data_IF_897192932769
#
_entry.id   IF_897192932769
#
_cell.length_a   1.000
_cell.length_b   1.000
_cell.length_c   1.000
_cell.angle_alpha   90.00
_cell.angle_beta   90.00
_cell.angle_gamma   90.00
#
_symmetry.space_group_name_H-M   'P 1'
#
loop_
_entity.id
_entity.type
_entity.pdbx_description
1 polymer ?
#
# COMPACT_ATOMS: atom_id res chain seq x y z
N UNK A 1 18.98 -15.94 -19.64
CA UNK A 1 19.67 -16.92 -19.55
C UNK A 1 19.56 -18.37 -19.33
N UNK A 2 18.10 -18.85 -19.63
CA UNK A 2 17.22 -19.90 -18.99
C UNK A 2 17.35 -20.74 -20.16
N UNK A 3 16.88 -20.44 -21.50
CA UNK A 3 17.29 -21.15 -23.19
C UNK A 3 18.37 -21.70 -23.00
N UNK A 4 19.56 -21.72 -22.84
CA UNK A 4 20.85 -21.72 -22.78
C UNK A 4 20.61 -23.75 -22.41
N UNK A 5 20.06 -23.84 -21.63
CA UNK A 5 20.26 -24.91 -20.32
C UNK A 5 19.28 -25.91 -21.39
N UNK A 6 18.08 -25.41 -21.53
CA UNK A 6 17.03 -26.32 -22.67
C UNK A 6 17.70 -26.64 -23.73
N UNK A 7 18.72 -25.92 -24.37
CA UNK A 7 19.11 -26.27 -26.03
C UNK A 7 20.40 -27.27 -25.58
N UNK A 8 21.13 -27.41 -24.51
CA UNK A 8 21.90 -28.41 -24.16
C UNK A 8 21.61 -29.62 -23.41
N UNK A 9 20.64 -29.24 -22.70
CA UNK A 9 20.04 -30.82 -22.51
C UNK A 9 19.51 -31.25 -23.51
N UNK A 10 18.67 -31.02 -24.36
CA UNK A 10 18.02 -31.52 -25.75
C UNK A 10 18.96 -31.85 -26.58
N UNK A 11 20.55 -31.34 -26.97
CA UNK A 11 21.34 -31.86 -27.49
C UNK A 11 22.12 -33.09 -27.01
N UNK A 12 22.43 -32.90 -25.42
CA UNK A 12 22.60 -34.20 -25.30
C UNK A 12 21.93 -35.49 -24.91
N UNK A 13 20.38 -35.06 -24.72
CA UNK A 13 19.59 -36.23 -24.90
C UNK A 13 19.52 -36.84 -26.45
N UNK A 14 19.50 -35.98 -27.09
CA UNK A 14 19.56 -36.55 -28.38
C UNK A 14 20.73 -37.60 -28.89
N UNK A 15 22.19 -37.28 -28.09
CA UNK A 15 23.51 -37.97 -28.80
C UNK A 15 23.36 -39.52 -27.66
N UNK A 16 22.63 -39.53 -26.63
CA UNK A 16 22.36 -40.67 -25.95
C UNK A 16 21.71 -41.40 -26.21
N UNK A 17 20.10 -40.78 -27.26
CA UNK A 17 19.33 -41.43 -28.18
C UNK A 17 20.28 -42.22 -29.50
N UNK A 18 20.47 -41.16 -30.13
CA UNK A 18 21.55 -41.56 -30.83
C UNK A 18 22.41 -42.82 -30.59
N UNK A 19 23.37 -42.94 -29.83
CA UNK A 19 24.08 -44.12 -29.72
C UNK A 19 23.23 -45.54 -28.97
N UNK A 20 22.02 -44.86 -28.17
CA UNK A 20 20.86 -46.72 -27.67
C UNK A 20 20.35 -47.03 -29.37
N UNK A 21 20.30 -45.82 -30.84
CA UNK A 21 19.38 -46.47 -31.42
C UNK A 21 20.54 -46.78 -32.64
N UNK A 22 21.81 -46.54 -32.70
CA UNK A 22 23.07 -47.14 -32.97
C UNK A 22 23.17 -48.72 -32.59
N UNK A 23 23.21 -48.67 -31.53
CA UNK A 23 23.30 -49.71 -30.63
C UNK A 23 22.44 -51.63 -31.04
N UNK A 24 21.32 -50.89 -31.40
CA UNK A 24 19.89 -51.95 -32.12
C UNK A 24 20.60 -51.82 -33.22
N UNK A 25 20.60 -50.73 -34.04
CA UNK A 25 21.07 -50.75 -35.72
C UNK A 25 22.06 -50.32 -35.82
N UNK A 26 22.84 -51.31 -36.26
CA UNK A 26 24.75 -51.35 -36.59
C UNK A 26 25.07 -50.82 -37.85
N UNK A 27 23.96 -50.69 -38.99
CA UNK A 27 24.09 -50.35 -40.38
C UNK A 27 23.98 -48.43 -39.70
N UNK A 28 23.52 -48.17 -39.16
CA UNK A 28 23.11 -46.59 -38.79
C UNK A 28 23.62 -46.09 -38.07
N UNK A 29 24.68 -46.35 -37.45
CA UNK A 29 25.53 -46.06 -36.18
C UNK A 29 26.35 -45.46 -36.91
N UNK A 30 27.24 -44.97 -37.94
CA UNK A 30 28.06 -44.03 -38.48
C UNK A 30 27.65 -42.79 -38.45
N UNK A 31 25.81 -42.70 -38.43
CA UNK A 31 25.26 -41.17 -38.43
C UNK A 31 24.71 -40.93 -37.41
N UNK A 32 24.59 -41.64 -36.31
CA UNK A 32 23.75 -41.61 -35.45
C UNK A 32 24.39 -41.81 -33.77
N UNK A 33 25.67 -42.72 -33.53
CA UNK A 33 26.16 -42.69 -32.78
C UNK A 33 27.25 -41.62 -32.27
N UNK A 34 26.93 -41.11 -31.47
CA UNK A 34 27.66 -39.88 -30.71
C UNK A 34 28.32 -38.68 -31.69
N UNK A 35 29.33 -38.34 -31.50
CA UNK A 35 29.43 -37.25 -32.48
C UNK A 35 30.04 -37.40 -33.59
N UNK A 36 29.40 -36.99 -34.66
CA UNK A 36 29.38 -37.49 -35.66
C UNK A 36 30.72 -36.75 -36.11
N UNK A 37 31.63 -37.30 -37.58
CA UNK A 37 32.81 -37.02 -38.08
C UNK A 37 31.88 -35.51 -39.34
N UNK A 38 30.92 -36.11 -39.64
CA UNK A 38 30.30 -34.58 -40.64
C UNK A 38 29.44 -33.96 -39.46
N UNK A 39 30.22 -32.77 -40.37
CA UNK A 39 29.60 -31.24 -39.87
C UNK A 39 28.17 -31.08 -40.28
N UNK A 40 28.01 -31.61 -41.06
CA UNK A 40 26.54 -30.90 -41.63
C UNK A 40 25.46 -31.83 -40.42
N UNK A 41 25.72 -33.01 -40.34
CA UNK A 41 24.88 -33.64 -39.48
C UNK A 41 24.87 -33.04 -38.02
N UNK A 42 25.88 -33.25 -37.39
CA UNK A 42 25.92 -32.22 -36.29
C UNK A 42 25.51 -30.90 -36.28
N UNK A 43 25.49 -29.79 -37.10
CA UNK A 43 24.62 -28.58 -36.82
C UNK A 43 23.25 -28.73 -37.49
N UNK A 44 22.47 -30.06 -38.09
CA UNK A 44 21.06 -30.65 -38.14
C UNK A 44 20.82 -31.42 -36.89
N UNK A 45 21.42 -31.62 -35.86
CA UNK A 45 21.21 -31.90 -34.35
C UNK A 45 21.09 -30.75 -33.29
N UNK A 46 21.88 -30.00 -33.86
CA UNK A 46 22.27 -28.96 -33.13
C UNK A 46 20.68 -27.64 -33.18
N UNK A 47 20.53 -27.92 -34.71
CA UNK A 47 19.35 -26.79 -35.13
C UNK A 47 18.17 -27.41 -34.86
N UNK A 48 18.25 -29.17 -34.47
CA UNK A 48 16.62 -29.95 -33.86
C UNK A 48 16.84 -28.96 -32.67
N UNK A 49 18.28 -29.55 -31.75
CA UNK A 49 18.07 -29.32 -30.04
C UNK A 49 17.41 -27.84 -29.59
N UNK A 50 17.93 -26.63 -30.61
CA UNK A 50 17.72 -25.62 -30.41
C UNK A 50 16.22 -25.47 -30.67
N UNK A 51 15.25 -26.04 -31.84
CA UNK A 51 13.90 -25.99 -31.74
C UNK A 51 13.39 -26.42 -31.05
N UNK A 52 13.46 -27.81 -30.59
CA UNK A 52 13.09 -28.58 -29.36
C UNK A 52 12.92 -27.56 -28.26
N UNK A 53 14.57 -27.38 -27.62
CA UNK A 53 15.07 -26.72 -26.82
C UNK A 53 13.96 -25.51 -26.58
N UNK A 54 13.41 -24.67 -27.66
CA UNK A 54 12.37 -23.66 -26.83
C UNK A 54 11.31 -23.86 -26.68
N UNK A 55 10.60 -25.20 -27.84
CA UNK A 55 9.39 -25.67 -27.53
C UNK A 55 8.90 -26.06 -25.80
N UNK A 56 9.95 -26.79 -25.61
CA UNK A 56 10.17 -27.48 -24.02
C UNK A 56 10.03 -26.33 -23.00
N UNK A 57 10.91 -25.41 -23.58
CA UNK A 57 11.46 -23.90 -22.46
C UNK A 57 9.95 -23.55 -22.46
N UNK A 58 9.27 -23.85 -23.76
CA UNK A 58 7.55 -23.20 -23.66
C UNK A 58 6.65 -23.91 -22.85
N UNK A 59 6.65 -24.82 -22.71
CA UNK A 59 6.00 -26.07 -22.55
C UNK A 59 6.09 -25.80 -21.00
N UNK A 60 7.17 -25.83 -20.60
CA UNK A 60 7.35 -25.66 -19.24
C UNK A 60 6.94 -24.24 -18.53
N UNK A 61 6.67 -23.41 -19.44
CA UNK A 61 6.50 -21.91 -19.43
C UNK A 61 5.10 -21.68 -19.34
N UNK A 62 4.25 -22.70 -19.65
CA UNK A 62 2.84 -22.95 -20.15
C UNK A 62 1.88 -23.19 -18.71
N UNK A 63 2.65 -23.72 -17.37
CA UNK A 63 2.14 -24.22 -16.69
C UNK A 63 1.90 -22.74 -15.60
N UNK A 64 2.21 -21.52 -15.58
CA UNK A 64 2.08 -20.28 -15.39
C UNK A 64 1.08 -19.97 -15.89
N UNK A 65 0.74 -20.30 -16.96
CA UNK A 65 -0.26 -19.63 -17.76
C UNK A 65 -1.85 -19.91 -17.29
N UNK A 66 -1.32 -21.51 -16.55
CA UNK A 66 -3.01 -22.41 -16.15
C UNK A 66 -3.18 -21.53 -14.96
N UNK A 67 -2.24 -21.55 -14.19
CA UNK A 67 -1.86 -21.19 -12.84
C UNK A 67 -2.28 -19.74 -12.38
N UNK A 68 -1.91 -19.10 -13.16
CA UNK A 68 -2.55 -17.12 -13.14
C UNK A 68 -3.79 -17.21 -13.85
N UNK A 69 -4.46 -18.17 -14.50
CA UNK A 69 -6.05 -17.82 -14.81
C UNK A 69 -6.81 -18.02 -14.10
N UNK A 70 -6.36 -19.41 -13.00
CA UNK A 70 -6.96 -20.10 -12.01
C UNK A 70 -6.95 -18.64 -10.73
N UNK A 71 -6.22 -18.41 -10.79
CA UNK A 71 -5.85 -17.18 -9.46
C UNK A 71 -6.35 -16.01 -10.02
N UNK A 72 -6.44 -15.42 -11.12
CA UNK A 72 -7.19 -14.47 -12.13
C UNK A 72 -8.81 -14.76 -11.42
N UNK A 73 -9.80 -15.93 -11.67
CA UNK A 73 -10.77 -16.48 -11.52
C UNK A 73 -10.87 -16.18 -9.69
N UNK A 74 -10.21 -16.59 -8.82
CA UNK A 74 -10.88 -16.78 -7.26
C UNK A 74 -9.79 -15.97 -6.25
N UNK A 75 -8.61 -15.23 -6.91
CA UNK A 75 -7.65 -14.18 -6.21
C UNK A 75 -7.23 -13.15 -6.88
N UNK A 76 -7.70 -12.40 -7.68
CA UNK A 76 -7.34 -11.71 -9.00
C UNK A 76 -5.90 -10.33 -8.41
N UNK A 77 -6.46 -10.03 -7.05
CA UNK A 77 -5.88 -8.90 -6.57
C UNK A 77 -4.39 -9.40 -6.36
N UNK A 78 -3.87 -10.33 -6.42
CA UNK A 78 -2.56 -11.11 -5.63
C UNK A 78 -1.51 -11.06 -7.11
N UNK A 79 -2.23 -10.58 -8.28
CA UNK A 79 -1.68 -10.48 -9.49
C UNK A 79 -1.18 -9.28 -9.76
N UNK A 80 -1.77 -7.87 -9.27
CA UNK A 80 -1.88 -6.70 -9.50
C UNK A 80 -0.39 -6.16 -9.06
N UNK A 81 0.25 -5.73 -9.26
CA UNK A 81 1.30 -4.40 -8.76
C UNK A 81 1.19 -4.29 -7.46
N UNK A 82 1.82 -3.77 -6.55
CA UNK A 82 1.48 -2.90 -5.19
C UNK A 82 1.95 -1.71 -5.63
N UNK A 83 0.74 -0.55 -5.23
CA UNK A 83 1.24 1.15 -6.06
C UNK A 83 2.21 1.42 -4.87
N UNK A 84 2.78 2.46 -5.10
CA UNK A 84 3.31 3.35 -4.11
C UNK A 84 2.31 3.87 -2.86
N UNK A 85 3.09 4.49 -1.85
CA UNK A 85 1.75 5.04 -1.13
C UNK A 85 2.39 5.82 -0.05
N UNK A 86 1.55 6.76 0.49
CA UNK A 86 1.88 7.55 1.75
C UNK A 86 1.41 8.20 2.28
N UNK A 87 1.78 8.31 3.38
CA UNK A 87 0.83 9.35 4.64
C UNK A 87 1.08 10.97 4.47
N UNK A 88 -0.25 11.28 3.85
CA UNK A 88 0.02 12.90 3.87
C UNK A 88 -0.96 13.69 5.11
N UNK A 89 -0.30 14.52 5.22
CA UNK A 89 -0.45 15.64 6.00
C UNK A 89 -0.89 17.37 5.80
N UNK A 90 -2.12 17.42 6.19
CA UNK A 90 -2.98 18.56 5.88
C UNK A 90 -2.89 19.56 6.89
N UNK A 91 -2.14 20.71 6.86
CA UNK A 91 -2.26 21.85 7.55
C UNK A 91 -2.93 23.10 6.81
N UNK A 92 -4.49 23.11 8.06
CA UNK A 92 -4.84 24.40 7.67
C UNK A 92 -4.87 25.66 7.48
N UNK A 93 -5.26 26.88 6.06
CA UNK A 93 -4.78 28.29 6.29
C UNK A 93 -6.20 28.34 7.02
N UNK A 94 -5.85 28.95 8.29
CA UNK A 94 -7.03 29.67 9.34
C UNK A 94 -8.22 30.61 8.53
N UNK A 95 -7.58 31.24 7.56
CA UNK A 95 -8.29 32.16 6.72
C UNK A 95 -9.18 31.89 6.26
N UNK A 96 -8.98 30.12 5.82
CA UNK A 96 -9.60 29.84 4.57
C UNK A 96 -10.44 28.52 5.26
N UNK A 97 -11.04 28.48 6.31
CA UNK A 97 -11.30 27.06 6.53
C UNK A 97 -12.78 27.54 7.59
N UNK A 98 -13.16 26.94 7.27
CA UNK A 98 -14.64 27.14 8.74
C UNK A 98 -15.04 26.48 9.75
N UNK A 99 -13.69 25.46 10.57
CA UNK A 99 -14.06 24.96 10.94
C UNK A 99 -14.54 23.47 10.91
N UNK A 100 -15.17 22.97 9.85
CA UNK A 100 -15.74 21.60 9.73
C UNK A 100 -15.26 21.07 8.25
N UNK A 101 -14.52 21.94 7.29
CA UNK A 101 -13.79 21.37 6.46
C UNK A 101 -13.42 20.00 6.11
N UNK A 102 -13.98 19.10 5.17
CA UNK A 102 -13.75 17.98 5.46
C UNK A 102 -12.83 17.76 3.85
N UNK A 103 -11.67 17.26 3.46
CA UNK A 103 -11.40 16.81 2.45
C UNK A 103 -11.43 15.61 2.22
N UNK A 104 -12.47 14.97 0.58
CA UNK A 104 -13.13 13.89 0.48
C UNK A 104 -11.66 12.84 0.42
N UNK A 105 -12.21 11.67 0.45
CA UNK A 105 -11.59 11.05 0.01
C UNK A 105 -11.55 10.97 -1.81
N UNK A 106 -10.42 10.31 -2.29
CA UNK A 106 -10.50 10.37 -3.66
C UNK A 106 -9.87 11.26 -3.89
N UNK A 107 -9.69 12.50 -3.37
CA UNK A 107 -8.71 14.02 -3.59
C UNK A 107 -7.23 13.66 -3.75
N UNK A 108 -6.93 14.16 -5.37
CA UNK A 108 -5.82 13.88 -5.76
C UNK A 108 -4.71 15.20 -5.10
N UNK A 109 -3.13 14.73 -5.25
CA UNK A 109 -2.34 15.60 -4.86
C UNK A 109 -1.54 14.96 -5.23
N UNK A 110 -0.29 16.35 -5.87
CA UNK A 110 0.75 16.18 -6.82
C UNK A 110 1.76 16.20 -6.05
N UNK A 111 3.33 15.15 -5.88
CA UNK A 111 4.25 15.28 -5.87
C UNK A 111 4.89 16.50 -6.55
N UNK A 112 6.09 16.65 -5.58
CA UNK A 112 6.94 17.61 -6.35
C UNK A 112 7.71 16.84 -7.54
N UNK A 113 8.63 17.24 -8.89
CA UNK A 113 8.91 16.52 -9.55
C UNK A 113 9.93 15.47 -9.27
N UNK A 114 9.83 14.08 -9.30
CA UNK A 114 10.84 12.93 -9.42
C UNK A 114 11.38 12.45 -10.93
N UNK A 115 12.59 12.73 -11.07
CA UNK A 115 12.79 12.77 -12.54
C UNK A 115 12.04 13.58 -13.59
N UNK A 116 11.41 15.10 -13.03
CA UNK A 116 11.05 16.01 -13.83
C UNK A 116 9.42 15.30 -14.26
N UNK A 117 8.97 14.40 -13.50
CA UNK A 117 7.64 13.92 -13.34
C UNK A 117 6.53 14.10 -12.29
N UNK A 118 5.92 15.06 -12.27
CA UNK A 118 4.92 14.89 -11.34
C UNK A 118 4.06 13.61 -10.91
N UNK A 119 3.89 12.74 -9.78
CA UNK A 119 3.49 11.68 -9.23
C UNK A 119 2.48 12.37 -8.76
N UNK A 120 1.23 12.04 -8.82
CA UNK A 120 -0.03 11.93 -8.20
C UNK A 120 -0.48 11.02 -7.18
N UNK A 121 -0.93 11.51 -6.22
CA UNK A 121 -1.41 10.41 -5.13
C UNK A 121 -2.80 10.94 -4.77
N UNK A 122 -3.94 9.68 -4.44
CA UNK A 122 -5.24 9.84 -3.90
C UNK A 122 -5.23 9.59 -3.24
N UNK A 123 -6.11 10.26 -1.86
CA UNK A 123 -6.13 10.14 -0.81
C UNK A 123 -7.31 9.20 -0.71
N UNK A 124 -7.23 8.14 0.14
CA UNK A 124 -8.06 6.95 0.49
C UNK A 124 -9.38 7.18 1.81
N UNK A 125 -9.08 7.92 2.08
CA UNK A 125 -10.11 8.26 3.40
C UNK A 125 -10.63 9.66 3.44
N UNK A 126 -11.84 9.85 4.38
CA UNK A 126 -12.19 11.72 4.08
C UNK A 126 -11.14 12.39 5.98
N UNK A 127 -10.68 13.46 5.63
CA UNK A 127 -9.91 14.10 6.53
C UNK A 127 -10.86 15.44 7.16
N UNK A 128 -11.25 15.17 8.37
CA UNK A 128 -12.16 15.83 8.94
C UNK A 128 -10.90 17.23 9.53
N UNK A 129 -10.54 18.01 8.89
CA UNK A 129 -9.68 19.55 9.51
C UNK A 129 -10.16 20.09 10.55
N UNK A 130 -9.15 19.81 11.45
CA UNK A 130 -8.86 20.20 13.17
C UNK A 130 -7.83 21.24 12.40
N UNK A 131 -8.63 22.20 12.89
CA UNK A 131 -7.20 24.07 12.65
C UNK A 131 -7.36 23.94 14.57
N UNK A 132 -6.12 22.96 14.73
CA UNK A 132 -5.03 23.07 15.29
C UNK A 132 -3.70 22.81 15.24
N UNK A 133 -2.95 23.10 16.59
CA UNK A 133 -1.55 22.38 15.63
C UNK A 133 -0.90 22.12 17.42
N UNK A 134 -1.05 20.70 17.04
CA UNK A 134 0.12 20.26 18.04
C UNK A 134 1.52 20.69 18.38
N UNK A 135 1.53 21.55 19.99
CA UNK A 135 2.73 22.40 20.35
C UNK A 135 3.74 21.48 21.27
N UNK A 136 3.35 20.52 21.78
CA UNK A 136 3.86 19.69 23.00
C UNK A 136 3.35 18.46 22.41
N UNK A 137 4.39 17.46 22.93
CA UNK A 137 3.98 16.04 23.07
C UNK A 137 4.94 15.56 23.95
N UNK A 138 4.67 15.10 24.78
CA UNK A 138 5.64 14.81 26.09
C UNK A 138 5.11 13.13 26.58
N UNK A 139 5.85 12.17 27.66
CA UNK A 139 6.05 11.19 28.40
C UNK A 139 6.46 11.65 29.94
N UNK A 140 5.85 11.91 30.42
CA UNK A 140 5.93 11.67 32.15
C UNK A 140 5.86 9.99 33.01
N UNK A 141 7.13 9.61 33.23
CA UNK A 141 6.96 7.99 33.76
C UNK A 141 6.99 8.95 35.08
N UNK A 142 6.45 7.70 35.65
CA UNK A 142 6.17 7.56 37.36
C UNK A 142 7.23 6.11 37.61
N UNK A 143 7.32 5.47 38.83
CA UNK A 143 7.16 4.18 39.26
C UNK A 143 6.29 3.30 38.64
N UNK A 144 5.39 3.27 38.97
CA UNK A 144 4.40 2.19 38.33
C UNK A 144 3.20 2.49 37.20
N UNK A 145 3.57 4.13 36.71
CA UNK A 145 2.39 4.46 35.64
C UNK A 145 3.31 5.22 34.59
N UNK A 146 2.51 5.80 33.74
CA UNK A 146 3.11 6.81 32.63
C UNK A 146 2.14 7.65 32.34
N UNK A 147 2.18 8.94 31.76
CA UNK A 147 0.87 9.47 31.13
C UNK A 147 1.71 10.05 29.75
N UNK A 148 1.05 10.20 29.13
CA UNK A 148 1.47 10.72 27.35
C UNK A 148 0.55 12.32 27.28
N UNK A 149 1.11 13.36 27.15
CA UNK A 149 0.56 14.54 27.28
C UNK A 149 0.78 15.01 25.76
N UNK A 150 -0.47 15.26 25.17
CA UNK A 150 -0.51 15.98 23.61
C UNK A 150 -1.36 17.52 24.04
N UNK A 151 -0.21 18.44 23.87
CA UNK A 151 -0.64 19.62 23.95
C UNK A 151 -0.87 19.94 22.65
N UNK A 152 -2.04 20.83 22.15
CA UNK A 152 -2.52 21.52 20.94
C UNK A 152 -2.96 22.87 21.59
N UNK A 153 -2.70 23.86 20.48
CA UNK A 153 -3.39 25.45 20.39
C UNK A 153 -4.25 25.03 19.15
N UNK A 154 -5.47 25.75 20.19
CA UNK A 154 -6.98 25.25 18.72
C UNK A 154 -6.92 27.37 18.38
N UNK A 155 -7.47 27.42 17.05
CA UNK A 155 -7.41 28.66 16.16
C UNK A 155 -8.92 29.04 17.31
N UNK A 156 -9.26 29.95 17.45
CA UNK A 156 -10.31 30.71 18.19
C UNK A 156 -11.64 30.16 17.14
N UNK A 157 -11.29 30.99 15.78
CA UNK A 157 -12.33 30.65 15.07
C UNK A 157 -12.78 28.83 14.77
N UNK A 158 -12.21 28.26 15.22
CA UNK A 158 -12.26 26.98 14.84
C UNK A 158 -13.49 26.33 16.48
N UNK A 159 -13.33 26.91 17.37
CA UNK A 159 -13.99 26.43 18.58
C UNK A 159 -15.42 26.85 18.40
N UNK A 160 -15.76 27.81 17.75
CA UNK A 160 -16.94 28.64 17.52
C UNK A 160 -17.89 27.71 16.82
N UNK A 161 -17.67 27.39 15.94
CA UNK A 161 -18.28 26.66 14.38
C UNK A 161 -17.40 24.78 14.61
N UNK A 162 -16.36 24.18 15.08
CA UNK A 162 -16.37 22.81 14.95
C UNK A 162 -17.00 21.77 15.83
N UNK A 163 -17.90 21.24 15.33
CA UNK A 163 -18.16 19.95 15.74
C UNK A 163 -16.74 18.70 16.19
N UNK A 164 -16.16 19.33 17.30
CA UNK A 164 -15.25 18.02 17.37
C UNK A 164 -15.89 16.71 18.16
N UNK A 165 -16.54 15.58 17.03
CA UNK A 165 -16.86 14.60 17.37
C UNK A 165 -15.49 13.59 17.66
N UNK A 166 -14.59 13.80 17.32
CA UNK A 166 -13.10 12.75 17.50
C UNK A 166 -12.10 13.58 16.90
N UNK A 167 -10.89 13.18 17.45
CA UNK A 167 -9.55 14.01 16.69
C UNK A 167 -8.80 12.32 16.45
N UNK A 168 -8.58 12.48 14.97
CA UNK A 168 -7.71 11.20 14.48
C UNK A 168 -5.77 11.73 14.16
N UNK A 169 -5.18 10.96 15.30
CA UNK A 169 -3.93 10.75 15.45
C UNK A 169 -3.49 9.38 14.89
N UNK A 170 -2.37 10.36 14.01
CA UNK A 170 -1.17 9.79 13.19
C UNK A 170 -0.20 9.72 14.28
N UNK A 171 0.15 8.55 14.26
CA UNK A 171 1.70 7.91 15.36
C UNK A 171 2.45 7.68 14.13
N UNK A 172 3.63 9.12 14.78
CA UNK A 172 4.63 9.11 13.45
C UNK A 172 5.81 8.68 13.54
N UNK A 173 6.24 8.57 15.07
CA UNK A 173 6.94 7.57 14.85
C UNK A 173 8.22 8.38 14.35
N UNK A 174 9.47 9.44 15.01
CA UNK A 174 10.41 9.99 14.55
C UNK A 174 11.66 9.55 14.32
N UNK A 175 11.96 8.22 14.94
CA UNK A 175 13.32 7.52 14.75
C UNK A 175 13.44 5.85 14.46
N UNK A 176 12.24 5.37 14.01
CA UNK A 176 11.50 4.49 12.92
C UNK A 176 10.56 4.02 13.30
N UNK A 177 9.82 2.29 13.32
CA UNK A 177 8.68 2.27 13.53
C UNK A 177 8.40 1.52 14.95
N UNK A 178 9.71 1.19 15.02
CA UNK A 178 8.95 0.93 17.29
C UNK A 178 8.51 2.10 18.07
N UNK A 179 8.50 3.26 17.88
CA UNK A 179 8.03 4.12 18.51
C UNK A 179 6.36 4.23 18.33
N UNK A 180 6.26 4.53 16.79
CA UNK A 180 4.72 3.95 16.76
C UNK A 180 3.97 2.98 17.16
N UNK A 181 4.64 2.10 16.77
CA UNK A 181 4.45 0.66 17.31
C UNK A 181 4.04 0.49 19.09
N UNK A 182 4.86 1.05 19.47
CA UNK A 182 4.69 0.98 20.89
C UNK A 182 3.45 1.87 20.90
N UNK A 183 3.45 3.01 20.69
CA UNK A 183 2.67 4.30 20.76
C UNK A 183 0.95 3.76 20.48
N UNK A 184 0.88 2.70 19.72
CA UNK A 184 0.06 2.11 19.08
C UNK A 184 -0.66 1.39 20.18
N UNK A 185 0.21 0.46 20.56
CA UNK A 185 -0.32 -0.26 21.84
C UNK A 185 -0.77 -0.31 22.79
N UNK A 186 0.02 0.92 23.44
CA UNK A 186 -0.10 1.67 24.85
C UNK A 186 -1.30 2.85 25.11
N UNK A 187 -1.60 3.23 23.33
CA UNK A 187 -2.98 3.82 23.52
C UNK A 187 -4.31 2.50 23.44
N UNK A 188 -3.87 2.00 22.61
CA UNK A 188 -5.05 1.33 22.59
C UNK A 188 -5.31 -0.35 23.75
N UNK A 189 -4.41 -0.57 24.60
CA UNK A 189 -4.18 -1.80 25.42
C UNK A 189 -4.10 -1.41 26.72
N UNK A 190 -3.40 -0.11 26.66
CA UNK A 190 -2.81 0.28 28.11
C UNK A 190 -2.79 1.35 28.57
N UNK A 191 -3.91 2.30 28.48
CA UNK A 191 -4.16 3.61 28.79
C UNK A 191 -5.98 3.09 29.35
N UNK A 192 -5.39 3.22 30.95
CA UNK A 192 -6.59 3.54 31.79
C UNK A 192 -7.68 4.95 31.60
N UNK A 193 -7.58 5.93 31.29
CA UNK A 193 -8.32 6.82 31.20
C UNK A 193 -7.51 7.95 30.18
N UNK A 194 -8.65 8.84 29.69
CA UNK A 194 -7.79 10.15 28.98
C UNK A 194 -8.50 11.27 29.71
N UNK A 195 -7.64 12.64 30.19
CA UNK A 195 -8.19 13.69 30.73
C UNK A 195 -8.17 14.76 29.75
N UNK A 196 -9.20 15.87 29.57
CA UNK A 196 -9.18 16.67 28.30
C UNK A 196 -9.52 18.08 29.05
N UNK A 197 -8.77 18.93 29.19
CA UNK A 197 -8.31 20.22 29.66
C UNK A 197 -7.89 21.56 28.92
N UNK A 198 -9.14 22.42 29.30
CA UNK A 198 -8.32 23.61 28.68
C UNK A 198 -7.44 24.95 28.54
N UNK A 199 -7.03 24.69 29.93
CA UNK A 199 -6.28 25.49 30.55
C UNK A 199 -7.22 26.60 31.44
N UNK A 200 -8.41 26.69 31.61
CA UNK A 200 -9.62 27.08 32.11
C UNK A 200 -9.64 26.36 33.50
N UNK A 201 -8.92 25.54 33.82
CA UNK A 201 -9.51 24.79 34.67
C UNK A 201 -10.02 23.38 34.90
N UNK A 202 -11.06 23.29 33.54
CA UNK A 202 -12.11 22.62 33.55
C UNK A 202 -11.46 21.13 32.77
N UNK A 203 -11.98 20.03 33.52
CA UNK A 203 -11.57 19.40 33.10
C UNK A 203 -12.38 17.98 32.43
N UNK A 204 -12.51 16.67 31.57
CA UNK A 204 -13.09 15.86 31.06
C UNK A 204 -12.68 14.80 31.40
N UNK A 205 -12.93 13.84 32.17
CA UNK A 205 -12.73 12.71 31.79
C UNK A 205 -13.19 11.69 31.08
N UNK A 206 -12.68 10.86 30.30
CA UNK A 206 -12.68 10.28 29.30
C UNK A 206 -12.59 8.56 29.73
N UNK A 207 -13.32 7.34 29.57
CA UNK A 207 -12.79 5.97 29.69
C UNK A 207 -12.23 5.47 28.36
N UNK A 208 -11.05 4.87 28.35
CA UNK A 208 -10.18 4.37 27.64
C UNK A 208 -11.11 3.51 26.44
N UNK A 209 -12.78 2.88 26.65
CA UNK A 209 -12.79 2.65 25.31
C UNK A 209 -13.66 3.68 24.23
N UNK A 210 -13.19 4.94 24.14
CA UNK A 210 -13.26 6.34 23.54
C UNK A 210 -11.92 6.13 22.39
N UNK A 211 -10.93 5.20 22.86
CA UNK A 211 -10.26 5.60 21.45
C UNK A 211 -10.24 4.08 20.61
N UNK A 212 -10.30 4.39 19.78
CA UNK A 212 -10.30 3.53 18.88
C UNK A 212 -8.71 2.77 17.69
N UNK A 213 -8.87 1.80 17.34
CA UNK A 213 -7.97 1.80 16.32
C UNK A 213 -8.79 2.45 14.91
N UNK A 214 -8.01 3.16 13.89
CA UNK A 214 -8.68 3.61 12.87
C UNK A 214 -7.71 2.62 11.49
N UNK A 215 -8.55 2.61 9.98
CA UNK A 215 -7.93 1.98 9.06
C UNK A 215 -7.91 0.81 8.68
N UNK A 216 -8.96 0.15 9.65
CA UNK A 216 -9.35 -1.60 9.67
C UNK A 216 -10.89 -1.84 8.69
N UNK A 217 -11.44 -0.49 8.10
CA UNK A 217 -12.83 -0.79 7.79
C UNK A 217 -12.58 -1.02 6.43
N UNK A 218 -13.37 -1.45 5.53
CA UNK A 218 -13.15 -1.55 3.72
C UNK A 218 -13.52 -0.29 3.50
N UNK A 219 -14.24 0.59 3.96
CA UNK A 219 -14.33 1.39 3.63
C UNK A 219 -12.92 2.55 3.74
N UNK A 220 -12.09 2.26 4.58
CA UNK A 220 -10.90 3.29 4.55
C UNK A 220 -9.85 1.86 3.61
N UNK A 221 -9.86 1.14 2.94
CA UNK A 221 -9.13 0.23 2.33
C UNK A 221 -8.37 1.34 1.37
N UNK A 222 -6.78 1.13 1.37
CA UNK A 222 -6.03 1.75 0.84
C UNK A 222 -5.80 0.99 -1.11
N UNK A 223 -5.66 -0.36 -0.62
CA UNK A 223 -6.17 -0.60 -2.32
C UNK A 223 -7.54 -1.48 -2.89
N UNK A 224 -7.70 -0.60 -3.84
CA UNK A 224 -9.07 -0.66 -4.22
C UNK A 224 -9.19 -2.24 -4.43
N UNK A 225 -10.52 -2.76 -3.38
CA UNK A 225 -11.08 -4.13 -3.71
C UNK A 225 -11.62 -4.52 -4.67
N UNK A 226 -11.31 -5.60 -5.38
CA UNK A 226 -11.80 -6.32 -6.58
C UNK A 226 -13.03 -6.81 -6.20
N UNK A 227 -14.10 -7.25 -7.02
CA UNK A 227 -15.51 -7.44 -6.76
C UNK A 227 -15.27 -9.15 -6.21
N UNK A 228 -15.95 -9.11 -5.18
CA UNK A 228 -15.85 -10.25 -4.48
C UNK A 228 -14.95 -10.85 -3.75
N UNK A 229 -13.69 -9.91 -3.51
CA UNK A 229 -12.91 -9.77 -2.74
C UNK A 229 -13.10 -10.17 -0.93
N UNK A 230 -12.02 -11.23 -0.43
CA UNK A 230 -12.75 -11.36 0.99
C UNK A 230 -12.04 -10.62 1.66
N UNK A 231 -12.48 -9.05 2.68
CA UNK A 231 -11.90 -8.17 2.99
C UNK A 231 -10.41 -8.54 3.93
N UNK A 232 -10.52 -9.86 4.21
CA UNK A 232 -9.39 -10.15 5.45
C UNK A 232 -8.26 -10.30 4.62
N UNK A 233 -8.38 -10.54 3.20
CA UNK A 233 -7.13 -10.43 2.53
C UNK A 233 -6.28 -9.39 2.24
N UNK A 234 -6.94 -8.16 1.69
CA UNK A 234 -6.96 -6.82 1.53
C UNK A 234 -6.33 -6.81 2.55
N UNK A 235 -6.92 -6.38 4.01
CA UNK A 235 -6.10 -5.76 4.99
C UNK A 235 -4.70 -6.94 5.41
N UNK A 236 -4.40 -7.76 4.97
CA UNK A 236 -2.93 -8.98 4.92
C UNK A 236 -2.00 -7.93 4.42
N UNK A 237 -2.95 -7.93 3.06
CA UNK A 237 -2.10 -7.22 2.13
C UNK A 237 -1.45 -5.95 2.36
N UNK A 238 -2.80 -4.99 2.97
CA UNK A 238 -1.85 -4.24 3.20
C UNK A 238 -0.94 -3.70 4.19
N UNK A 239 -1.08 -5.16 5.07
CA UNK A 239 -0.49 -4.69 6.63
C UNK A 239 0.77 -5.04 6.26
N UNK A 240 1.76 -6.15 4.78
CA UNK A 240 2.49 -6.73 4.56
C UNK A 240 3.48 -5.67 3.82
N UNK A 241 2.29 -4.71 2.75
CA UNK A 241 2.82 -3.69 2.13
C UNK A 241 3.24 -2.32 2.27
N UNK A 242 2.01 -1.56 3.46
CA UNK A 242 1.91 -0.03 3.92
C UNK A 242 1.48 -0.29 5.12
N UNK A 243 2.14 -0.99 6.79
CA UNK A 243 2.04 -1.14 7.91
C UNK A 243 1.56 0.33 8.06
N UNK A 244 2.04 1.34 7.68
CA UNK A 244 1.84 2.73 8.24
C UNK A 244 0.63 3.07 8.32
N UNK A 245 -0.58 2.95 7.44
CA UNK A 245 -1.72 2.65 7.48
C UNK A 245 -2.66 2.39 8.80
N UNK A 246 -1.95 1.50 9.32
CA UNK A 246 -2.92 1.05 10.38
C UNK A 246 -2.12 1.45 12.02
N UNK A 247 -1.60 3.00 11.74
CA UNK A 247 -0.70 3.40 12.62
C UNK A 247 -1.52 4.92 13.00
N UNK A 248 -2.92 4.36 13.15
CA UNK A 248 -4.20 5.88 13.61
C UNK A 248 -4.52 4.95 14.77
N UNK A 249 -5.32 6.16 15.44
CA UNK A 249 -5.85 6.18 16.71
C UNK A 249 -7.04 7.11 16.44
N UNK A 250 -8.33 6.82 16.44
CA UNK A 250 -9.10 8.04 16.80
C UNK A 250 -9.61 7.96 18.62
N UNK A 251 -9.70 9.24 18.57
CA UNK A 251 -10.13 9.52 20.18
C UNK A 251 -11.88 10.35 19.79
N UNK A 252 -12.31 9.17 20.08
CA UNK A 252 -14.19 9.59 19.94
C UNK A 252 -14.29 10.96 21.44
N UNK A 253 -14.99 12.16 20.77
CA UNK A 253 -14.88 13.07 21.95
C UNK A 253 -16.32 13.43 22.14
N UNK A 254 -16.98 13.66 23.60
CA UNK A 254 -18.45 14.10 23.73
C UNK A 254 -18.85 15.49 23.17
N UNK A 255 -20.03 15.83 22.32
CA UNK A 255 -20.62 16.80 21.79
C UNK A 255 -20.44 17.75 22.21
N UNK A 256 -20.37 17.85 23.49
CA UNK A 256 -20.40 19.02 24.46
C UNK A 256 -19.21 18.77 25.34
N UNK A 257 -17.97 18.99 24.62
CA UNK A 257 -16.89 19.22 25.37
C UNK A 257 -17.21 20.47 26.26
N UNK A 258 -17.81 21.68 26.37
CA UNK A 258 -17.75 22.30 27.26
C UNK A 258 -16.54 23.24 27.27
N UNK A 259 -15.52 22.77 26.91
CA UNK A 259 -13.70 23.53 26.34
C UNK A 259 -13.96 25.14 25.71
N UNK A 260 -13.87 26.31 26.29
CA UNK A 260 -13.70 27.03 25.63
C UNK A 260 -12.54 28.24 25.57
N UNK A 261 -11.30 27.24 26.20
CA UNK A 261 -9.71 28.01 26.04
C UNK A 261 -9.66 27.54 24.38
N UNK A 262 -8.54 28.29 24.15
CA UNK A 262 -7.66 28.66 23.59
C UNK A 262 -6.70 27.24 23.19
N UNK A 263 -6.67 26.58 24.01
CA UNK A 263 -5.53 25.40 24.01
C UNK A 263 -6.90 23.74 24.62
N UNK A 264 -6.32 23.06 23.95
CA UNK A 264 -6.68 21.75 24.16
C UNK A 264 -5.39 20.64 24.66
N UNK A 265 -5.50 20.22 26.40
CA UNK A 265 -4.58 19.42 26.58
C UNK A 265 -5.35 18.11 26.48
N UNK A 266 -4.46 17.11 26.01
CA UNK A 266 -5.09 15.29 26.23
C UNK A 266 -3.84 14.71 26.72
N UNK A 267 -4.14 14.22 28.02
CA UNK A 267 -3.25 13.46 29.19
C UNK A 267 -4.34 11.81 28.86
N UNK A 268 -3.12 10.58 28.31
CA UNK A 268 -3.65 9.37 28.23
C UNK A 268 -3.06 8.96 29.43
N UNK A 269 -3.05 8.55 30.37
CA UNK A 269 -3.10 7.47 31.49
C UNK A 269 -2.81 6.13 31.36
N UNK A 270 -1.49 6.05 31.45
CA UNK A 270 -1.39 4.71 31.05
C UNK A 270 -0.65 3.95 32.32
N UNK A 271 -1.55 2.00 31.65
CA UNK A 271 -1.09 1.25 33.31
C UNK A 271 0.62 1.30 33.67
N UNK A 272 1.15 1.63 33.34
CA UNK A 272 2.59 1.30 33.61
C UNK A 272 3.56 2.32 32.96
N UNK A 273 4.75 2.70 32.99
CA UNK A 273 5.86 3.22 32.48
C UNK A 273 6.03 3.03 30.81
N UNK A 274 6.12 3.87 30.14
CA UNK A 274 6.50 3.82 28.70
C UNK A 274 7.87 3.67 28.55
N UNK A 275 8.09 2.46 27.76
CA UNK A 275 10.18 2.42 27.83
C UNK A 275 10.57 3.64 26.95
N UNK A 276 9.89 4.08 26.15
CA UNK A 276 10.59 4.78 24.90
C UNK A 276 10.13 6.17 25.24
N UNK A 277 10.28 6.52 26.21
CA UNK A 277 9.52 7.83 26.83
C UNK A 277 10.75 9.06 26.51
N UNK A 278 11.91 8.63 26.30
CA UNK A 278 12.99 9.61 25.42
C UNK A 278 13.47 9.86 24.03
N UNK A 279 12.51 9.24 23.66
CA UNK A 279 12.24 9.10 22.09
C UNK A 279 11.23 9.65 21.32
N UNK A 280 10.37 10.24 22.41
CA UNK A 280 9.26 11.45 21.79
C UNK A 280 9.70 12.37 21.66
N UNK A 281 8.80 12.95 20.93
CA UNK A 281 8.90 14.72 20.24
C UNK A 281 7.44 15.07 19.63
N UNK A 282 7.12 16.01 19.48
CA UNK A 282 6.25 16.82 18.74
C UNK A 282 5.96 15.98 17.58
N UNK A 283 6.75 15.79 16.37
CA UNK A 283 6.58 15.17 15.37
C UNK A 283 6.14 13.55 15.84
N UNK A 284 5.94 13.29 16.71
CA UNK A 284 5.66 11.46 16.82
C UNK A 284 4.18 11.50 16.69
N UNK A 285 3.46 12.42 16.98
CA UNK A 285 2.15 12.60 16.68
C UNK A 285 1.06 13.56 15.68
N UNK A 286 0.61 13.16 15.07
CA UNK A 286 0.49 13.41 14.06
C UNK A 286 -1.15 14.22 13.77
N UNK A 287 -1.81 15.44 13.24
CA UNK A 287 -3.24 15.60 13.18
C UNK A 287 -3.33 15.47 11.58
N UNK A 288 -4.56 15.63 11.07
CA UNK A 288 -4.86 15.93 9.94
C UNK A 288 -4.33 15.14 8.83
N UNK A 289 -3.90 13.95 9.37
CA UNK A 289 -2.91 12.72 7.75
C UNK A 289 -4.15 11.83 7.54
N UNK A 290 -3.91 11.62 6.15
CA UNK A 290 -4.29 10.41 5.80
C UNK A 290 -3.26 9.29 4.81
N UNK A 291 -3.95 8.55 5.05
CA UNK A 291 -2.93 7.42 3.69
C UNK A 291 -3.05 7.80 2.00
N UNK A 292 -2.34 7.96 1.24
CA UNK A 292 -2.73 8.18 0.18
C UNK A 292 -1.70 7.45 -0.67
N UNK A 293 -1.99 6.52 -2.13
CA UNK A 293 -2.11 5.97 -2.79
C UNK A 293 -1.62 6.57 -4.12
N UNK A 294 -0.88 6.22 -4.91
CA UNK A 294 -0.40 6.59 -6.44
C UNK A 294 -1.21 5.43 -7.35
N UNK A 295 -2.61 6.05 -7.32
CA UNK A 295 -3.55 5.36 -8.43
C UNK A 295 -4.50 6.97 -8.41
N UNK A 296 -5.25 7.34 -9.76
CA UNK A 296 -5.72 7.69 -10.16
C UNK A 296 -6.91 7.67 -11.53
N UNK A 297 -7.68 8.50 -11.19
CA UNK A 297 -8.56 8.34 -12.67
C UNK A 297 -7.73 8.74 -13.62
N UNK A 298 -8.15 8.18 -15.06
CA UNK A 298 -7.00 8.62 -16.06
C UNK A 298 -7.81 7.94 -17.47
N UNK A 299 -7.86 8.61 -18.40
CA UNK A 299 -8.58 8.11 -19.53
C UNK A 299 -7.62 7.36 -20.37
N UNK A 300 -7.93 6.35 -20.90
CA UNK A 300 -7.51 5.56 -21.79
C UNK A 300 -7.71 6.26 -23.24
N UNK A 301 -6.94 5.96 -24.31
CA UNK A 301 -7.03 6.03 -25.65
C UNK A 301 -8.19 5.43 -26.14
N UNK A 302 -9.09 6.47 -27.17
CA UNK A 302 -10.82 5.12 -27.59
C UNK A 302 -9.99 4.16 -28.11
N UNK A 303 -10.82 2.73 -28.60
CA UNK A 303 -10.62 1.85 -29.48
C UNK A 303 -11.49 1.62 -30.13
N UNK A 304 -11.39 1.88 -31.95
CA UNK A 304 -12.12 1.13 -33.14
C UNK A 304 -12.38 0.09 -32.73
N UNK A 305 -13.27 -0.60 -32.07
CA UNK A 305 -13.46 -2.32 -32.38
C UNK A 305 -14.06 -2.39 -33.56
N UNK A 306 -13.85 -3.80 -34.07
CA UNK A 306 -14.13 -4.98 -35.16
C UNK A 306 -14.39 -6.16 -34.86
N UNK A 307 -14.77 -6.77 -35.85
CA UNK A 307 -15.23 -8.28 -35.14
C UNK A 307 -14.64 -9.31 -35.60
N UNK A 308 -13.11 -8.80 -35.85
CA UNK A 308 -11.73 -9.89 -36.53
C UNK A 308 -10.85 -9.49 -35.27
N UNK A 309 -10.99 -8.82 -34.27
CA UNK A 309 -9.76 -8.99 -32.92
C UNK A 309 -10.22 -9.19 -32.04
N UNK A 310 -9.73 -10.72 -31.30
CA UNK A 310 -10.45 -11.02 -30.07
C UNK A 310 -10.17 -10.04 -28.91
N UNK A 311 -8.46 -9.20 -28.95
CA UNK A 311 -8.08 -8.73 -27.75
C UNK A 311 -7.59 -7.13 -28.25
N UNK A 312 -8.16 -6.02 -27.71
CA UNK A 312 -7.35 -4.58 -27.72
C UNK A 312 -6.32 -4.44 -26.97
N UNK A 313 -5.10 -3.83 -27.28
CA UNK A 313 -3.90 -3.33 -26.53
C UNK A 313 -4.82 -1.75 -25.78
N UNK A 314 -4.48 -1.70 -25.02
CA UNK A 314 -5.31 -0.19 -23.85
C UNK A 314 -3.56 0.33 -23.61
N UNK A 315 -4.36 1.36 -24.16
CA UNK A 315 -2.77 2.64 -23.82
C UNK A 315 -3.66 3.67 -22.90
N UNK A 316 -2.81 4.20 -21.79
CA UNK A 316 -2.88 5.18 -20.98
C UNK A 316 -2.51 6.69 -21.69
N UNK A 317 -3.29 7.24 -21.98
CA UNK A 317 -3.62 8.50 -22.96
C UNK A 317 -1.90 9.68 -21.79
N UNK A 318 -0.64 9.31 -23.02
CA UNK A 318 0.05 10.47 -21.89
C UNK A 318 0.50 11.58 -22.98
N UNK A 319 -0.03 12.79 -22.09
CA UNK A 319 0.49 14.09 -22.88
C UNK A 319 2.20 14.23 -23.31
N UNK A 320 2.83 14.26 -22.13
CA UNK A 320 4.21 14.29 -22.26
C UNK A 320 5.62 13.85 -21.53
N UNK A 321 5.57 12.23 -22.02
CA UNK A 321 6.38 11.15 -21.95
C UNK A 321 6.29 10.50 -19.96
N UNK A 322 5.43 11.00 -19.41
CA UNK A 322 4.98 10.03 -18.47
C UNK A 322 4.90 8.82 -18.74
N UNK A 323 5.80 8.07 -17.51
CA UNK A 323 5.43 6.50 -17.94
C UNK A 323 3.95 6.28 -16.83
N UNK A 324 3.22 6.11 -17.98
CA UNK A 324 1.84 5.74 -16.86
C UNK A 324 1.81 3.77 -17.20
N UNK A 325 1.66 3.56 -16.08
CA UNK A 325 1.02 1.65 -16.22
C UNK A 325 -0.48 1.87 -15.77
N UNK A 326 -1.07 1.13 -16.80
CA UNK A 326 -2.55 0.82 -16.62
C UNK A 326 -2.79 0.16 -15.00
N UNK A 327 -3.31 0.43 -14.24
CA UNK A 327 -3.57 -0.70 -13.07
C UNK A 327 -5.04 -1.36 -13.07
N UNK A 328 -6.45 -0.86 -13.50
CA UNK A 328 -7.62 -1.68 -13.56
C UNK A 328 -8.13 -0.48 -14.73
N UNK A 329 -9.16 -1.56 -15.01
CA UNK A 329 -10.47 -0.63 -16.31
C UNK A 329 -11.55 -0.51 -15.45
N UNK A 330 -11.85 0.75 -15.40
CA UNK A 330 -13.03 0.69 -14.12
C UNK A 330 -14.32 0.91 -15.07
N UNK A 331 -14.24 1.14 -15.85
CA UNK A 331 -15.43 1.60 -16.77
C UNK A 331 -14.78 1.92 -18.73
N UNK A 332 -15.62 0.55 -19.64
CA UNK A 332 -15.90 0.46 -20.72
C UNK A 332 -17.14 1.35 -21.10
N UNK A 333 -17.26 2.41 -22.17
CA UNK A 333 -18.27 3.25 -23.00
C UNK A 333 -17.71 2.87 -24.16
N UNK A 334 -19.21 3.37 -25.58
CA UNK A 334 -19.03 3.48 -26.31
C UNK A 334 -20.44 3.79 -27.10
N UNK A 335 -19.94 3.98 -28.52
CA UNK A 335 -21.56 4.27 -29.31
C UNK A 335 -21.84 3.86 -30.82
#
# INVERSE_FOLDING_TARGET
MKFNKYYQDELAYLRDLGREFAAENPSLAPYLSGESNDPEVERLLEGFAFLTGRLRQKLDDEFPEFSHSLIQLTLPQFLKPVPAATIIEFTPIVSAVSGNDVIPKGTVVESGPVDGTNCPFQTTTNVQLRCARIQDVRIENMRRSGRLLVHMELDPAALEQANWSSIRFYLAGTKGTSLSRSLYKALLTETKAVVLSDGSGQKVNLHKKHITPAGLSAEESLIPTSYGGVEGYTLMQEYFSFPNKFLFVDLELPKNLGLTGKSLSIEFLLEGPFELANTISRESIRINCTPAINLFPHQGDPILANERTTEYRLTARSNNGNQLNIFSVEQVTGW
#
